data_IF_660023197717
#
_entry.id   IF_660023197717
#
_cell.length_a   1.000
_cell.length_b   1.000
_cell.length_c   1.000
_cell.angle_alpha   90.00
_cell.angle_beta   90.00
_cell.angle_gamma   90.00
#
_symmetry.space_group_name_H-M   'P 1'
#
loop_
_entity.id
_entity.type
_entity.pdbx_description
1 polymer ?
#
# COMPACT_ATOMS: atom_id res chain seq x y z
N UNK A 1 -13.48 12.66 -22.40
CA UNK A 1 -12.65 11.61 -21.63
C UNK A 1 -12.04 12.54 -20.17
N UNK A 2 -13.20 12.13 -19.31
CA UNK A 2 -12.42 13.09 -18.26
C UNK A 2 -11.28 12.04 -17.21
N UNK A 3 -10.57 13.02 -17.35
CA UNK A 3 -8.67 12.11 -16.78
C UNK A 3 -9.15 12.63 -15.37
N UNK A 4 -9.64 11.40 -14.08
CA UNK A 4 -9.23 10.80 -13.33
C UNK A 4 -8.04 11.45 -12.19
N UNK A 5 -7.98 12.68 -11.71
CA UNK A 5 -6.46 13.14 -10.98
C UNK A 5 -6.76 12.00 -10.29
N UNK A 6 -6.13 10.87 -10.53
CA UNK A 6 -5.98 9.61 -8.93
C UNK A 6 -5.10 10.66 -7.72
N UNK A 7 -5.95 10.91 -7.41
CA UNK A 7 -5.34 11.52 -5.66
C UNK A 7 -5.52 9.82 -5.11
N UNK A 8 -4.17 9.93 -4.83
CA UNK A 8 -3.70 8.62 -4.11
C UNK A 8 -3.78 9.37 -2.93
N UNK A 9 -4.53 7.86 -1.91
CA UNK A 9 -5.27 8.57 -0.23
C UNK A 9 -3.81 8.18 -0.07
N UNK A 10 -3.54 8.75 0.99
CA UNK A 10 -2.57 8.96 2.29
C UNK A 10 -3.50 8.92 3.92
N UNK A 11 -3.15 7.75 4.31
CA UNK A 11 -3.41 7.86 5.81
C UNK A 11 -2.98 8.90 6.44
N UNK A 12 -3.94 9.56 7.26
CA UNK A 12 -3.64 10.65 8.29
C UNK A 12 -2.46 10.55 9.13
N UNK A 13 -1.58 11.45 9.82
CA UNK A 13 -0.63 11.39 10.52
C UNK A 13 -1.10 10.48 11.79
N UNK A 14 -2.30 10.83 11.93
CA UNK A 14 -2.94 10.18 13.72
C UNK A 14 -3.38 8.75 13.21
N UNK A 15 -3.66 7.72 12.45
CA UNK A 15 -4.19 6.72 11.84
C UNK A 15 -3.03 5.98 11.71
N UNK A 16 -1.30 6.60 11.17
CA UNK A 16 0.03 6.07 10.76
C UNK A 16 0.33 5.92 12.75
N UNK A 17 0.00 6.83 13.54
CA UNK A 17 0.62 7.18 14.95
C UNK A 17 -0.22 6.05 15.61
N UNK A 18 -1.70 5.20 15.86
CA UNK A 18 -2.02 4.79 16.45
C UNK A 18 -1.79 3.35 16.09
N UNK A 19 -1.67 3.18 14.53
CA UNK A 19 -1.42 1.73 13.98
C UNK A 19 0.32 1.46 14.55
N UNK A 20 0.87 2.12 14.09
CA UNK A 20 2.49 2.32 14.67
C UNK A 20 2.92 1.92 16.24
N UNK A 21 1.96 2.83 17.12
CA UNK A 21 1.37 2.22 18.52
C UNK A 21 0.98 0.71 18.74
N UNK A 22 0.35 0.66 18.43
CA UNK A 22 0.03 -0.71 18.90
C UNK A 22 0.73 -1.94 17.90
N UNK A 23 1.02 -1.66 17.15
CA UNK A 23 2.35 -2.53 16.46
C UNK A 23 3.94 -2.10 17.05
N UNK A 24 3.71 -1.30 17.45
CA UNK A 24 5.67 -1.13 18.39
C UNK A 24 6.16 -0.89 17.61
N UNK A 25 6.22 -0.14 16.44
CA UNK A 25 6.82 -0.01 15.42
C UNK A 25 6.82 2.03 15.81
N UNK A 26 8.17 2.51 15.27
CA UNK A 26 8.24 4.11 15.02
C UNK A 26 7.29 5.24 14.05
N UNK A 27 6.82 5.68 14.40
CA UNK A 27 5.52 6.40 13.49
C UNK A 27 6.46 8.27 13.18
N UNK A 28 6.90 7.70 11.82
CA UNK A 28 7.68 8.71 11.20
C UNK A 28 7.96 8.32 9.60
N UNK A 29 8.16 9.73 8.98
CA UNK A 29 8.79 9.46 7.45
C UNK A 29 7.20 9.80 6.81
N UNK A 30 7.83 9.74 4.98
CA UNK A 30 6.79 9.77 3.96
C UNK A 30 6.53 8.72 3.46
N UNK A 31 7.20 7.56 3.59
CA UNK A 31 7.36 6.59 3.08
C UNK A 31 7.62 5.45 3.96
N UNK A 32 6.75 5.72 5.31
CA UNK A 32 6.95 5.07 6.68
C UNK A 32 5.94 3.44 6.02
N UNK A 33 5.66 2.89 5.31
CA UNK A 33 5.40 1.89 5.18
C UNK A 33 6.53 0.67 4.46
N UNK A 34 7.39 1.53 3.73
CA UNK A 34 8.29 0.91 2.87
C UNK A 34 9.35 0.93 3.95
N UNK A 35 9.79 2.01 4.70
CA UNK A 35 10.48 2.23 5.58
C UNK A 35 10.19 1.08 6.89
N UNK A 36 9.53 0.59 7.38
CA UNK A 36 9.10 -0.36 8.34
C UNK A 36 8.25 -1.25 7.87
N UNK A 37 8.45 -1.94 6.43
CA UNK A 37 7.75 -3.13 6.01
C UNK A 37 8.80 -4.21 6.66
N UNK A 38 7.92 -5.35 6.82
CA UNK A 38 8.66 -6.67 7.37
C UNK A 38 8.10 -7.95 6.87
N UNK A 39 8.75 -8.40 5.88
CA UNK A 39 8.54 -9.86 5.35
C UNK A 39 7.95 -10.40 6.67
N UNK A 40 9.09 -10.74 7.69
CA UNK A 40 8.45 -11.79 8.84
C UNK A 40 7.20 -11.74 10.37
N UNK A 41 7.09 -10.12 9.93
CA UNK A 41 5.61 -9.87 10.39
C UNK A 41 4.30 -9.69 9.70
N UNK A 42 4.41 -10.21 8.65
CA UNK A 42 3.01 -10.27 7.47
C UNK A 42 1.56 -11.03 8.51
N UNK A 43 2.63 -11.82 9.36
CA UNK A 43 1.20 -12.58 9.78
C UNK A 43 0.63 -11.70 11.14
N UNK A 44 1.33 -11.27 11.89
CA UNK A 44 0.78 -10.39 13.11
C UNK A 44 -0.11 -9.45 12.43
N UNK A 45 0.55 -8.45 11.26
CA UNK A 45 -0.52 -7.20 10.66
C UNK A 45 -1.59 -7.61 10.17
N UNK A 46 -1.41 -9.28 9.60
CA UNK A 46 -2.92 -9.33 9.53
C UNK A 46 -3.83 -9.81 10.76
N UNK A 47 -3.72 -10.50 11.14
CA UNK A 47 -4.34 -10.77 12.78
C UNK A 47 -4.70 -10.03 13.33
N UNK A 48 -3.57 -8.57 13.67
CA UNK A 48 -4.21 -6.88 14.01
C UNK A 48 -5.35 -6.63 13.39
N UNK A 49 -5.35 -6.71 11.73
CA UNK A 49 -6.13 -6.08 10.85
C UNK A 49 -7.61 -6.77 11.23
N UNK A 50 -7.38 -8.06 11.53
CA UNK A 50 -8.82 -8.83 11.61
C UNK A 50 -9.68 -8.43 12.90
N UNK A 51 -8.84 -8.45 13.88
CA UNK A 51 -9.26 -8.40 15.65
C UNK A 51 -9.82 -7.07 15.86
N UNK A 52 -8.80 -6.08 15.57
CA UNK A 52 -8.77 -4.58 15.70
C UNK A 52 -9.63 -3.73 15.22
N UNK A 53 -10.43 -2.92 16.33
CA UNK A 53 -11.40 -2.26 15.79
C UNK A 53 -10.89 -0.91 15.00
N UNK A 54 -10.44 -0.87 13.85
CA UNK A 54 -10.04 -0.07 13.15
C UNK A 54 -10.64 0.88 12.46
N UNK A 55 -11.11 2.52 12.27
CA UNK A 55 -11.05 3.31 11.02
C UNK A 55 -10.85 3.00 9.93
N UNK A 56 -11.62 3.57 8.85
CA UNK A 56 -11.06 3.40 7.62
C UNK A 56 -9.58 3.77 7.03
N UNK A 57 -9.02 4.68 8.09
CA UNK A 57 -7.46 5.41 7.74
C UNK A 57 -6.89 4.74 8.23
N UNK A 58 -7.27 3.63 9.48
CA UNK A 58 -6.23 3.11 9.84
C UNK A 58 -6.09 1.41 9.37
N UNK A 59 -7.37 1.49 9.14
CA UNK A 59 -7.55 0.34 7.51
C UNK A 59 -6.60 0.28 6.54
N UNK A 60 -6.50 1.40 6.07
CA UNK A 60 -5.55 2.15 5.08
C UNK A 60 -4.45 1.35 5.34
N UNK A 61 -3.75 2.91 6.31
CA UNK A 61 -2.70 2.65 6.66
C UNK A 61 -1.70 1.33 6.94
N UNK A 62 -2.64 0.59 7.86
CA UNK A 62 -2.33 -1.21 8.03
C UNK A 62 -2.19 -2.11 6.92
N UNK A 63 -2.81 -1.67 5.98
CA UNK A 63 -3.20 -2.27 5.02
C UNK A 63 -1.92 -1.54 3.78
N UNK A 64 -1.66 -0.51 3.71
CA UNK A 64 -0.14 -0.65 3.37
C UNK A 64 0.45 -0.93 3.58
N UNK A 65 0.90 -1.22 4.89
CA UNK A 65 2.45 -1.75 5.43
C UNK A 65 2.13 -3.17 5.24
N UNK A 66 1.09 -4.23 4.95
CA UNK A 66 1.16 -5.29 5.46
C UNK A 66 0.95 -5.34 3.43
N UNK A 67 1.03 -4.66 2.64
CA UNK A 67 0.98 -5.44 1.51
C UNK A 67 2.63 -4.74 1.02
N UNK A 68 3.19 -3.83 1.46
CA UNK A 68 4.95 -3.21 1.64
C UNK A 68 5.62 -4.50 2.00
N UNK A 69 4.96 -5.12 3.38
CA UNK A 69 5.94 -6.21 4.25
C UNK A 69 5.87 -7.64 3.47
N UNK A 70 4.48 -8.09 2.61
CA UNK A 70 4.43 -9.12 1.97
C UNK A 70 5.21 -9.00 0.59
N UNK A 71 5.33 -7.75 -0.37
CA UNK A 71 6.26 -7.41 -1.55
C UNK A 71 7.63 -8.02 -0.93
N UNK A 72 8.11 -7.38 0.37
CA UNK A 72 9.68 -7.92 0.59
C UNK A 72 9.53 -9.37 0.86
N UNK A 73 8.42 -10.20 1.15
CA UNK A 73 8.32 -11.34 1.50
C UNK A 73 8.83 -11.86 0.05
N UNK A 74 7.64 -11.69 -1.03
CA UNK A 74 7.94 -11.93 -2.40
C UNK A 74 8.96 -12.10 -3.11
N UNK A 75 10.08 -10.77 -2.63
CA UNK A 75 11.08 -10.35 -2.98
C UNK A 75 12.03 -11.30 -2.71
N UNK A 76 12.00 -11.78 -1.53
CA UNK A 76 12.68 -13.06 -1.40
C UNK A 76 13.17 -14.07 -1.43
N UNK A 77 11.93 -14.44 -2.61
CA UNK A 77 11.57 -15.76 -2.96
C UNK A 77 10.52 -16.80 -2.31
N UNK A 78 9.93 -16.27 -1.50
CA UNK A 78 9.65 -17.00 -0.34
C UNK A 78 7.92 -16.41 -0.87
N UNK A 79 6.74 -17.39 -0.88
CA UNK A 79 5.30 -17.15 -1.18
C UNK A 79 4.46 -18.05 -0.14
N UNK A 80 3.01 -17.39 0.29
CA UNK A 80 2.49 -17.36 1.58
C UNK A 80 1.05 -17.68 0.50
N UNK A 81 0.23 -18.63 0.21
CA UNK A 81 -1.46 -18.30 -0.40
C UNK A 81 -2.35 -18.07 0.62
N UNK A 82 -2.48 -18.38 1.65
CA UNK A 82 -3.19 -17.91 2.65
C UNK A 82 -3.24 -16.09 3.25
N UNK A 83 -2.21 -15.78 3.52
CA UNK A 83 -1.59 -14.60 3.36
C UNK A 83 -2.43 -13.54 2.32
N UNK A 84 -1.94 -14.26 1.10
CA UNK A 84 -2.25 -13.35 -0.65
C UNK A 84 -3.71 -13.55 -0.26
N UNK A 85 -4.22 -14.58 -0.11
CA UNK A 85 -6.13 -14.87 0.03
C UNK A 85 -6.34 -13.98 0.73
N UNK A 86 -6.19 -14.01 2.04
CA UNK A 86 -6.54 -12.31 3.33
C UNK A 86 -6.28 -11.19 3.29
N UNK A 87 -5.17 -11.20 2.13
CA UNK A 87 -4.77 -9.87 1.64
C UNK A 87 -6.30 -9.44 0.32
N UNK A 88 -5.89 -10.16 -0.43
CA UNK A 88 -7.15 -9.79 -1.83
C UNK A 88 -8.56 -9.81 -1.11
N UNK A 89 -9.11 -11.16 -0.28
CA UNK A 89 -10.15 -10.60 0.26
C UNK A 89 -10.79 -9.31 1.34
N UNK A 90 -9.80 -8.76 2.06
CA UNK A 90 -9.75 -6.97 2.55
C UNK A 90 -9.74 -6.13 1.74
N UNK A 91 -9.12 -6.47 0.43
CA UNK A 91 -9.25 -5.40 -0.40
C UNK A 91 -10.18 -5.56 -1.48
N UNK A 92 -10.69 -6.72 -1.86
CA UNK A 92 -12.19 -6.34 -2.56
C UNK A 92 -13.32 -6.57 -1.88
N UNK A 93 -13.43 -6.42 -0.49
CA UNK A 93 -14.46 -6.87 0.25
C UNK A 93 -14.69 -5.11 0.88
N UNK A 94 -13.78 -4.40 0.44
CA UNK A 94 -13.31 -2.68 0.54
C UNK A 94 -13.06 -1.96 -0.38
N UNK A 95 -13.19 -3.00 -1.69
CA UNK A 95 -12.52 -1.90 -2.61
C UNK A 95 -12.47 -0.74 -3.11
N UNK A 96 -13.51 0.31 -2.84
CA UNK A 96 -13.77 1.29 -2.89
C UNK A 96 -12.59 2.49 -2.50
N UNK A 97 -12.32 1.93 -1.04
CA UNK A 97 -10.94 2.10 0.10
C UNK A 97 -9.61 2.01 -0.42
N UNK A 98 -9.39 0.38 -1.32
CA UNK A 98 -8.30 0.48 -1.53
C UNK A 98 -7.99 0.37 -3.24
N UNK A 99 -8.69 0.59 -3.90
CA UNK A 99 -8.57 1.06 -4.98
C UNK A 99 -7.56 1.57 -6.04
N UNK A 100 -7.09 2.36 -5.20
CA UNK A 100 -5.61 3.52 -5.67
C UNK A 100 -4.53 3.08 -5.02
N UNK A 101 -4.45 2.25 -3.95
CA UNK A 101 -3.28 1.23 -3.16
C UNK A 101 -3.06 0.28 -3.98
N UNK A 102 -4.63 -0.48 -4.64
CA UNK A 102 -4.30 -1.50 -5.49
C UNK A 102 -3.70 -1.10 -7.29
N UNK A 103 -4.47 -0.18 -7.51
CA UNK A 103 -3.92 0.25 -8.83
C UNK A 103 -2.51 0.82 -8.63
N UNK A 104 -1.46 1.27 -7.25
CA UNK A 104 -0.26 1.38 -7.28
C UNK A 104 0.52 0.21 -7.38
N UNK A 105 0.34 -0.75 -6.53
CA UNK A 105 1.27 -2.41 -6.71
C UNK A 105 1.21 -3.05 -8.16
N UNK A 106 -0.48 -2.54 -8.64
CA UNK A 106 -0.35 -3.35 -9.98
C UNK A 106 0.63 -2.68 -11.21
N UNK A 107 1.07 -1.46 -11.02
CA UNK A 107 1.97 -0.86 -11.70
C UNK A 107 1.05 0.21 -12.55
N UNK A 108 -0.33 0.10 -12.39
CA UNK A 108 -0.61 1.02 -13.10
C UNK A 108 -0.19 2.36 -13.55
N UNK A 109 0.19 2.47 -14.70
CA UNK A 109 0.99 4.05 -14.93
C UNK A 109 0.12 5.44 -14.78
N UNK A 110 0.53 6.10 -13.71
CA UNK A 110 -0.63 7.19 -13.66
C UNK A 110 0.59 8.32 -14.71
N UNK A 111 -0.26 8.38 -15.76
CA UNK A 111 0.24 9.41 -17.09
C UNK A 111 -0.06 10.87 -16.48
N UNK A 112 1.20 11.11 -15.25
CA UNK A 112 0.65 12.52 -15.16
C UNK A 112 1.29 13.82 -16.57
N UNK A 113 0.08 14.06 -17.10
CA UNK A 113 -0.65 15.12 -18.55
C UNK A 113 0.51 15.92 -17.34
N UNK A 114 1.24 16.62 -17.79
CA UNK A 114 2.31 17.67 -18.01
C UNK A 114 1.50 18.54 -19.04
N UNK A 115 0.81 19.67 -18.70
CA UNK A 115 0.23 20.04 -20.10
C UNK A 115 1.39 21.21 -21.38
N UNK A 116 1.75 20.66 -22.17
CA UNK A 116 2.51 20.85 -22.89
C UNK A 116 3.63 20.12 -23.29
N UNK A 117 4.42 18.94 -23.33
CA UNK A 117 5.06 18.12 -24.35
C UNK A 117 5.16 16.69 -24.31
N UNK A 118 5.13 15.81 -25.55
CA UNK A 118 4.91 14.24 -25.59
C UNK A 118 4.76 13.35 -24.33
N UNK A 119 4.37 12.55 -24.05
CA UNK A 119 3.77 11.59 -22.98
C UNK A 119 4.81 11.19 -22.44
N UNK A 120 5.81 11.16 -21.42
CA UNK A 120 6.81 10.10 -21.24
C UNK A 120 6.63 8.78 -20.05
N UNK A 121 6.49 7.86 -20.24
CA UNK A 121 6.37 7.10 -19.22
C UNK A 121 7.83 6.60 -18.41
N UNK A 122 7.44 6.83 -17.15
CA UNK A 122 8.75 6.70 -16.36
C UNK A 122 8.43 5.26 -15.28
N UNK A 123 9.35 3.98 -15.28
CA UNK A 123 8.85 2.62 -14.79
C UNK A 123 8.92 2.89 -13.38
N UNK A 124 8.95 1.97 -12.77
CA UNK A 124 8.64 1.63 -10.99
C UNK A 124 10.11 1.86 -10.56
N UNK A 125 12.00 1.61 -11.74
CA UNK A 125 13.13 2.05 -11.29
C UNK A 125 13.47 3.43 -11.41
N UNK A 126 12.71 4.24 -12.08
CA UNK A 126 13.17 5.63 -12.36
C UNK A 126 14.19 5.91 -13.30
N UNK A 127 13.62 4.87 -13.90
CA UNK A 127 14.31 4.36 -15.65
C UNK A 127 12.95 4.67 -16.84
N UNK A 128 13.28 5.50 -17.46
CA UNK A 128 12.26 5.94 -19.11
C UNK A 128 12.46 4.67 -19.64
N UNK A 129 10.81 4.47 -20.17
CA UNK A 129 10.80 3.32 -20.61
C UNK A 129 10.86 4.21 -21.81
N UNK A 130 11.56 3.81 -23.29
CA UNK A 130 11.65 4.37 -24.37
C UNK A 130 10.67 4.11 -25.43
#
# INVERSE_FOLDING_TARGET
MTYLRQIYRFASAKAIQRVTSDLKKPATGQDWELEFADADRVSDFLDYYDSAQLNNDERYALMELIVASFDELLASGKRNSEWQARIVEHQTNRFNLFNDLVQYWAGAAVCKRRARRSPRCMGKNGTWIR
#
